data_IF_598389344947
#
_entry.id   IF_598389344947
#
_cell.length_a   1.000
_cell.length_b   1.000
_cell.length_c   1.000
_cell.angle_alpha   90.00
_cell.angle_beta   90.00
_cell.angle_gamma   90.00
#
_symmetry.space_group_name_H-M   'P 1'
#
loop_
_entity.id
_entity.type
_entity.pdbx_description
1 polymer ?
#
# COMPACT_ATOMS: atom_id res chain seq x y z
N UNK A 1 42.77 72.76 1.81
CA UNK A 1 43.51 71.77 2.96
C UNK A 1 42.65 71.20 3.86
N UNK A 2 42.30 70.08 3.94
CA UNK A 2 41.66 69.15 5.67
C UNK A 2 40.39 69.42 5.20
N UNK A 3 39.96 68.42 4.96
CA UNK A 3 39.56 66.64 5.78
C UNK A 3 37.95 66.64 6.65
N UNK A 4 37.01 66.27 6.06
CA UNK A 4 36.51 64.83 6.68
C UNK A 4 35.38 64.65 6.17
N UNK A 5 35.33 63.41 5.86
CA UNK A 5 33.87 62.50 5.49
C UNK A 5 32.67 62.04 6.44
N UNK A 6 31.66 61.63 6.00
CA UNK A 6 30.65 61.51 6.77
C UNK A 6 29.98 60.57 5.62
N UNK A 7 29.91 59.19 5.29
CA UNK A 7 29.03 58.08 5.01
C UNK A 7 27.80 58.40 5.73
N UNK A 8 26.82 58.35 4.69
CA UNK A 8 25.56 58.35 5.52
C UNK A 8 25.18 56.60 4.65
N UNK A 9 25.10 55.64 5.23
CA UNK A 9 24.46 53.95 5.00
C UNK A 9 23.07 54.67 5.42
N UNK A 10 22.25 54.15 3.84
CA UNK A 10 20.85 53.44 3.36
C UNK A 10 21.21 52.58 3.74
N UNK A 11 20.04 51.88 4.02
CA UNK A 11 19.95 50.35 4.02
C UNK A 11 19.30 49.82 2.66
N UNK A 12 19.81 48.66 2.20
CA UNK A 12 19.51 48.24 0.95
C UNK A 12 18.69 46.63 1.66
N UNK A 13 17.27 47.21 1.71
CA UNK A 13 16.26 46.53 2.39
C UNK A 13 16.22 45.04 1.20
N UNK A 14 16.85 44.28 2.04
CA UNK A 14 17.00 42.06 1.18
C UNK A 14 15.52 41.77 1.22
N UNK A 15 14.67 41.81 0.05
CA UNK A 15 13.31 41.33 -0.26
C UNK A 15 13.55 39.30 -0.34
N UNK A 16 13.35 39.14 0.98
CA UNK A 16 13.24 37.75 1.04
C UNK A 16 11.96 37.67 0.30
N UNK A 17 12.68 36.82 -1.09
CA UNK A 17 11.65 36.08 -1.71
C UNK A 17 11.29 35.02 -0.88
N UNK A 18 9.93 34.79 -0.23
CA UNK A 18 9.79 33.30 0.19
C UNK A 18 9.30 32.20 -1.04
N UNK A 19 10.27 31.36 -0.90
CA UNK A 19 9.80 30.18 -2.19
C UNK A 19 8.77 29.64 -1.50
N UNK A 20 7.42 29.53 -1.78
CA UNK A 20 6.13 29.27 -1.61
C UNK A 20 6.73 27.33 -2.33
N UNK A 21 7.67 26.72 -1.33
CA UNK A 21 7.51 25.30 -2.01
C UNK A 21 5.54 25.06 -2.12
N UNK A 22 5.26 24.37 -2.97
CA UNK A 22 3.81 23.50 -3.04
C UNK A 22 4.23 22.61 -2.03
N UNK A 23 3.36 22.57 -0.69
CA UNK A 23 3.21 20.77 -0.19
C UNK A 23 2.35 20.46 -0.91
N UNK A 24 3.21 19.31 -1.26
CA UNK A 24 3.03 18.17 -2.22
C UNK A 24 1.75 17.26 -1.37
N UNK A 25 0.55 17.56 -1.86
CA UNK A 25 -0.91 16.93 -0.97
C UNK A 25 -0.54 15.11 -1.26
N UNK A 26 0.07 15.03 -0.38
CA UNK A 26 0.00 13.62 -0.30
C UNK A 26 -1.71 12.80 -0.53
N UNK A 27 -1.35 12.75 -1.80
CA UNK A 27 -3.02 12.08 -2.49
C UNK A 27 -3.02 10.78 -1.51
N UNK A 28 -4.29 10.98 -0.89
CA UNK A 28 -4.75 9.94 0.01
C UNK A 28 -5.02 8.84 -0.53
N UNK A 29 -3.96 7.90 -0.21
CA UNK A 29 -3.75 6.44 -0.56
C UNK A 29 -5.23 5.93 -0.97
N UNK A 30 -5.55 5.34 -2.18
CA UNK A 30 -7.28 5.54 -2.26
C UNK A 30 -8.20 4.82 -1.54
N UNK A 31 -7.40 3.44 -1.20
CA UNK A 31 -8.03 2.78 -0.12
C UNK A 31 -8.07 3.36 1.22
N UNK A 32 -7.24 3.75 1.84
CA UNK A 32 -6.74 4.20 3.11
C UNK A 32 -8.39 4.15 4.05
N UNK A 33 -8.80 3.68 4.88
CA UNK A 33 -9.66 3.77 5.95
C UNK A 33 -10.34 2.06 5.40
N UNK A 34 -10.56 1.42 3.97
CA UNK A 34 -11.06 0.92 3.61
C UNK A 34 -11.11 -0.56 4.46
N UNK A 35 -12.64 -1.21 4.14
CA UNK A 35 -12.19 -2.07 4.75
C UNK A 35 -13.01 -3.42 4.31
N UNK A 36 -12.57 -4.52 3.88
CA UNK A 36 -13.64 -5.61 3.07
C UNK A 36 -13.34 -6.89 4.11
N UNK A 37 -14.48 -7.71 3.77
CA UNK A 37 -14.95 -9.14 3.91
C UNK A 37 -15.03 -9.99 3.10
N UNK A 38 -14.01 -10.70 2.27
CA UNK A 38 -13.31 -11.13 1.55
C UNK A 38 -13.63 -13.22 1.73
N UNK A 39 -14.45 -13.95 0.84
CA UNK A 39 -13.82 -15.35 0.84
C UNK A 39 -12.52 -15.17 -0.01
N UNK A 40 -12.16 -16.62 0.19
CA UNK A 40 -10.95 -16.54 -0.98
C UNK A 40 -10.41 -18.59 -0.97
N UNK A 41 -9.59 -18.84 -2.05
CA UNK A 41 -9.21 -20.25 -1.96
C UNK A 41 -8.70 -20.43 -3.47
N UNK A 42 -8.28 -22.00 -3.48
CA UNK A 42 -6.99 -21.87 -4.58
C UNK A 42 -8.01 -21.58 -5.86
N UNK A 43 -7.03 -20.75 -6.95
CA UNK A 43 -7.40 -21.09 -8.36
C UNK A 43 -7.94 -22.29 -9.10
N UNK A 44 -9.37 -21.55 -9.63
CA UNK A 44 -10.01 -23.22 -10.12
C UNK A 44 -10.97 -23.62 -9.39
N UNK A 45 -11.12 -23.48 -7.92
CA UNK A 45 -11.75 -24.22 -6.73
C UNK A 45 -13.00 -23.22 -6.16
N UNK A 46 -13.41 -24.15 -5.20
CA UNK A 46 -14.36 -23.05 -4.49
C UNK A 46 -13.16 -22.80 -3.36
N UNK A 47 -14.06 -21.66 -2.74
CA UNK A 47 -13.35 -20.73 -1.24
C UNK A 47 -13.33 -22.18 -0.24
N UNK A 48 -12.53 -22.70 0.24
CA UNK A 48 -12.01 -22.71 1.34
C UNK A 48 -11.88 -22.08 2.63
N UNK A 49 -11.60 -20.64 2.31
CA UNK A 49 -11.45 -19.57 3.75
C UNK A 49 -12.30 -18.71 3.27
N UNK A 50 -13.10 -18.48 4.28
CA UNK A 50 -14.47 -17.57 4.73
C UNK A 50 -13.84 -16.35 5.31
N UNK A 51 -15.16 -15.17 5.28
CA UNK A 51 -14.75 -14.13 5.97
C UNK A 51 -13.74 -13.13 6.44
N UNK A 52 -12.43 -13.67 5.45
CA UNK A 52 -11.16 -12.37 6.12
C UNK A 52 -11.77 -11.06 5.83
N UNK A 53 -10.61 -10.58 6.83
CA UNK A 53 -11.10 -8.94 6.67
C UNK A 53 -9.86 -8.30 6.32
N UNK A 54 -10.54 -7.48 4.83
CA UNK A 54 -9.46 -7.43 4.21
C UNK A 54 -8.58 -5.66 4.70
N UNK A 55 -8.02 -5.53 5.49
CA UNK A 55 -7.92 -3.50 5.76
C UNK A 55 -7.08 -2.79 4.91
N UNK A 56 -7.06 -1.43 4.55
CA UNK A 56 -6.25 -0.70 3.79
C UNK A 56 -6.24 0.82 5.34
N UNK A 57 -4.84 1.02 5.97
CA UNK A 57 -4.88 2.08 6.84
C UNK A 57 -3.55 2.49 6.62
N UNK A 58 -3.45 3.67 6.68
CA UNK A 58 -1.81 5.11 6.69
C UNK A 58 -0.54 4.54 5.29
N UNK A 59 -1.41 3.99 4.13
CA UNK A 59 -0.96 3.09 3.10
C UNK A 59 -0.72 1.68 3.40
N UNK A 60 -0.81 0.88 4.40
CA UNK A 60 -0.86 -0.21 4.20
C UNK A 60 -1.82 -1.34 4.28
N UNK A 61 -1.53 -2.22 3.86
CA UNK A 61 -2.54 -3.61 3.45
C UNK A 61 -1.96 -4.67 4.48
N UNK A 62 -3.53 -5.06 5.26
CA UNK A 62 -3.54 -6.26 6.05
C UNK A 62 -4.64 -7.03 5.85
N UNK A 63 -4.43 -8.52 5.83
CA UNK A 63 -5.36 -9.69 5.59
C UNK A 63 -5.43 -10.35 7.40
N UNK A 64 -6.38 -10.14 8.07
CA UNK A 64 -6.64 -10.90 9.14
C UNK A 64 -6.59 -12.03 9.39
N UNK A 65 -6.97 -12.94 8.50
CA UNK A 65 -6.87 -14.24 8.44
C UNK A 65 -5.53 -15.15 8.17
N UNK A 66 -4.68 -14.02 7.33
CA UNK A 66 -3.31 -14.71 7.27
C UNK A 66 -2.59 -14.26 8.47
N UNK A 67 -2.98 -14.11 9.93
CA UNK A 67 -2.41 -13.42 10.86
C UNK A 67 -1.96 -14.68 11.60
N UNK A 68 -2.64 -15.95 11.25
CA UNK A 68 -2.44 -17.39 11.63
C UNK A 68 -1.07 -18.09 11.26
N UNK A 69 -1.08 -17.51 9.98
CA UNK A 69 0.18 -17.82 9.12
C UNK A 69 1.45 -17.17 9.30
N UNK A 70 1.22 -15.82 10.50
CA UNK A 70 2.37 -15.03 10.35
C UNK A 70 3.20 -14.38 9.30
N UNK A 71 2.03 -13.58 8.15
CA UNK A 71 1.78 -12.69 7.65
C UNK A 71 1.66 -11.16 8.18
N UNK A 72 2.39 -10.48 8.33
CA UNK A 72 2.42 -8.66 8.83
C UNK A 72 1.41 -8.27 7.67
N UNK A 73 1.57 -6.93 8.37
CA UNK A 73 1.04 -5.70 7.02
C UNK A 73 2.16 -5.56 5.69
N UNK A 74 2.00 -5.23 4.39
CA UNK A 74 2.55 -4.84 3.17
C UNK A 74 2.07 -3.44 2.88
N UNK A 75 2.95 -2.30 2.43
CA UNK A 75 2.92 -1.46 1.65
C UNK A 75 1.75 -1.78 0.65
N UNK A 76 1.05 -0.56 0.26
CA UNK A 76 0.40 -0.87 -1.14
C UNK A 76 0.15 0.13 -1.42
N UNK A 77 0.51 -0.14 -3.16
CA UNK A 77 0.30 0.84 -4.15
C UNK A 77 -0.90 0.60 -4.57
N UNK A 78 -1.58 1.83 -5.16
CA UNK A 78 -2.94 1.83 -5.55
C UNK A 78 -2.73 3.03 -6.98
N UNK A 79 -3.71 2.67 -8.00
CA UNK A 79 -4.10 3.71 -8.96
C UNK A 79 -5.80 4.04 -8.83
N UNK A 80 -6.01 4.91 -9.30
CA UNK A 80 -7.55 5.13 -9.52
C UNK A 80 -7.69 5.55 -10.92
N UNK A 81 -8.39 4.78 -11.56
CA UNK A 81 -8.95 5.38 -13.60
C UNK A 81 -10.28 5.88 -13.21
N UNK A 82 -10.64 6.30 -12.12
CA UNK A 82 -12.14 7.30 -11.88
C UNK A 82 -12.96 5.97 -11.98
N UNK A 83 -13.35 4.37 -12.47
CA UNK A 83 -14.05 3.34 -12.85
C UNK A 83 -13.84 2.40 -11.49
N UNK A 84 -12.45 2.44 -11.10
CA UNK A 84 -12.12 1.15 -10.18
C UNK A 84 -10.45 1.77 -9.24
N UNK A 85 -10.53 1.16 -8.47
CA UNK A 85 -9.29 1.05 -7.48
C UNK A 85 -8.60 0.00 -7.73
N UNK A 86 -7.42 0.00 -8.61
CA UNK A 86 -6.28 -1.56 -8.96
C UNK A 86 -5.33 -1.60 -7.57
N UNK A 87 -4.90 -2.66 -6.97
CA UNK A 87 -4.29 -2.23 -6.10
C UNK A 87 -2.90 -3.41 -6.15
N UNK A 88 -1.43 -3.27 -5.85
CA UNK A 88 -0.81 -4.58 -5.21
C UNK A 88 0.12 -4.11 -4.16
N UNK A 89 0.05 -5.21 -3.31
CA UNK A 89 1.27 -5.70 -2.28
C UNK A 89 1.66 -6.95 -1.76
N UNK A 90 2.97 -6.84 -1.32
CA UNK A 90 3.20 -8.03 -0.38
C UNK A 90 3.27 -8.06 0.75
N UNK A 91 3.26 -9.31 1.39
CA UNK A 91 2.76 -9.83 2.92
C UNK A 91 3.87 -10.62 2.92
N UNK A 92 4.61 -10.29 4.03
CA UNK A 92 5.89 -11.71 4.28
C UNK A 92 5.29 -12.49 5.45
N UNK A 93 5.54 -13.85 5.87
CA UNK A 93 5.91 -14.73 6.71
C UNK A 93 7.34 -14.91 6.76
N UNK A 94 7.98 -15.06 8.05
CA UNK A 94 9.14 -15.81 8.27
C UNK A 94 8.96 -16.86 8.21
N UNK A 95 8.29 -17.62 8.32
CA UNK A 95 8.19 -19.11 8.10
C UNK A 95 7.35 -19.33 6.97
N UNK A 96 6.03 -18.93 6.49
CA UNK A 96 5.39 -19.32 5.47
C UNK A 96 6.26 -18.84 3.59
N UNK A 97 6.96 -17.78 3.95
CA UNK A 97 6.91 -17.10 2.65
C UNK A 97 6.74 -15.65 2.38
N UNK A 98 6.10 -15.41 1.22
CA UNK A 98 5.55 -14.22 0.81
C UNK A 98 4.51 -14.70 -0.25
N UNK A 99 3.24 -13.69 0.14
CA UNK A 99 2.33 -13.40 -0.82
C UNK A 99 2.19 -12.27 -1.11
N UNK A 100 2.15 -12.15 -2.62
CA UNK A 100 1.95 -11.25 -3.75
C UNK A 100 0.27 -11.10 -4.27
N UNK A 101 -0.32 -9.93 -3.34
CA UNK A 101 -1.77 -9.40 -4.07
C UNK A 101 -1.72 -8.71 -4.86
N UNK A 102 -2.80 -8.40 -5.87
CA UNK A 102 -3.29 -7.99 -6.93
C UNK A 102 -4.83 -8.08 -6.73
N UNK A 103 -5.55 -6.69 -6.89
CA UNK A 103 -6.50 -7.01 -6.47
C UNK A 103 -7.54 -5.70 -7.31
N UNK A 104 -8.91 -5.53 -7.37
CA UNK A 104 -9.48 -4.45 -7.89
C UNK A 104 -10.72 -4.14 -7.43
N UNK A 105 -10.87 -3.24 -7.12
CA UNK A 105 -12.37 -2.64 -6.16
C UNK A 105 -13.03 -1.60 -7.09
N UNK A 106 -14.28 -1.99 -7.31
CA UNK A 106 -15.52 -1.10 -8.15
C UNK A 106 -16.37 -0.78 -6.77
N UNK A 107 -16.45 0.08 -6.53
CA UNK A 107 -17.73 0.74 -5.70
C UNK A 107 -17.51 -0.35 -4.26
N UNK A 108 -18.11 -0.97 -3.92
CA UNK A 108 -18.26 -2.28 -2.18
C UNK A 108 -17.91 -3.18 -3.06
N UNK A 109 -17.39 -3.20 -4.22
CA UNK A 109 -16.76 -4.68 -4.57
C UNK A 109 -15.24 -5.06 -4.16
N UNK A 110 -14.75 -6.13 -4.20
CA UNK A 110 -13.07 -6.06 -4.00
C UNK A 110 -13.08 -7.85 -5.33
N UNK A 111 -12.45 -7.76 -5.59
CA UNK A 111 -11.85 -9.01 -6.29
C UNK A 111 -10.24 -9.09 -6.70
N UNK A 112 -9.52 -9.95 -6.04
CA UNK A 112 -8.09 -10.34 -7.14
C UNK A 112 -7.66 -11.63 -7.17
N UNK A 113 -6.47 -11.65 -7.02
CA UNK A 113 -5.54 -13.17 -6.79
C UNK A 113 -4.22 -12.49 -5.66
N UNK A 114 -4.05 -13.73 -5.41
CA UNK A 114 -2.59 -13.60 -4.74
C UNK A 114 -1.55 -15.40 -5.59
N UNK A 115 -0.19 -14.84 -5.16
CA UNK A 115 0.24 -15.77 -5.36
C UNK A 115 1.31 -15.73 -4.25
N UNK A 116 1.12 -17.33 -3.92
CA UNK A 116 2.01 -17.60 -2.31
C UNK A 116 3.38 -18.08 -2.86
N UNK A 117 4.49 -17.44 -2.64
CA UNK A 117 5.41 -17.83 -2.65
C UNK A 117 6.15 -18.59 -1.24
N UNK A 118 5.74 -19.77 -1.40
CA UNK A 118 6.22 -20.78 -0.15
C UNK A 118 7.83 -20.82 0.28
N UNK A 119 7.77 -20.56 1.60
CA UNK A 119 9.42 -20.94 1.91
C UNK A 119 10.12 -22.30 1.72
N UNK A 120 11.44 -22.40 0.72
CA UNK A 120 12.13 -23.90 1.01
C UNK A 120 12.05 -24.79 2.14
N UNK A 121 12.06 -25.89 2.29
CA UNK A 121 11.71 -27.09 3.77
C UNK A 121 12.95 -27.57 2.69
N UNK A 122 13.40 -28.37 4.11
CA UNK A 122 14.13 -29.64 3.58
C UNK A 122 13.54 -30.97 2.61
N UNK A 123 12.33 -31.10 3.22
CA UNK A 123 11.76 -31.76 1.74
C UNK A 123 11.14 -31.32 0.22
N UNK A 124 11.30 -29.75 0.44
CA UNK A 124 11.15 -29.08 -1.05
C UNK A 124 11.74 -28.17 -1.18
N UNK A 125 12.92 -27.94 -1.96
CA UNK A 125 13.68 -26.58 -2.02
C UNK A 125 13.35 -26.21 -3.08
N UNK A 126 12.69 -26.27 -4.24
CA UNK A 126 12.04 -25.21 -4.82
C UNK A 126 10.33 -25.44 -5.03
N UNK A 127 9.77 -25.13 -4.04
CA UNK A 127 8.09 -24.77 -3.75
C UNK A 127 7.97 -24.17 -5.24
N UNK A 128 6.69 -24.82 -5.99
CA UNK A 128 5.87 -24.21 -6.91
C UNK A 128 5.10 -22.97 -6.26
N UNK A 129 5.20 -22.02 -6.92
CA UNK A 129 4.15 -20.86 -6.16
C UNK A 129 2.39 -21.18 -6.34
N UNK A 130 1.90 -20.84 -5.31
CA UNK A 130 0.40 -21.36 -5.50
C UNK A 130 -0.27 -20.10 -6.07
N UNK A 131 -1.43 -20.38 -7.12
CA UNK A 131 -2.26 -18.83 -6.84
C UNK A 131 -3.68 -19.46 -6.43
N UNK A 132 -4.35 -18.41 -5.85
CA UNK A 132 -5.52 -18.04 -4.71
C UNK A 132 -5.98 -17.15 -5.71
N UNK A 133 -7.64 -17.22 -5.44
CA UNK A 133 -8.30 -15.40 -5.79
C UNK A 133 -9.09 -15.17 -4.51
N UNK A 134 -9.55 -14.07 -4.20
CA UNK A 134 -9.93 -14.02 -3.54
C UNK A 134 -11.23 -12.34 -4.03
N UNK A 135 -12.76 -12.76 -3.41
CA UNK A 135 -13.60 -11.95 -3.68
C UNK A 135 -14.18 -11.62 -2.60
N UNK A 136 -15.22 -10.39 -2.65
CA UNK A 136 -15.75 -9.94 -1.28
C UNK A 136 -16.27 -8.63 -1.72
N UNK A 137 -16.91 -7.91 -0.22
CA UNK A 137 -17.66 -6.51 -0.32
C UNK A 137 -16.93 -5.58 0.59
N UNK A 138 -16.52 -4.15 0.80
CA UNK A 138 -17.37 -3.53 1.97
C UNK A 138 -17.69 -3.66 2.73
N UNK A 139 -17.31 -3.75 4.04
CA UNK A 139 -18.06 -3.74 5.63
C UNK A 139 -18.75 -2.71 5.96
#
# INVERSE_FOLDING_TARGET
MNSAWIMRVTAATLGCALLLLPAAARSAAPLDGKVFVVDLGPKGKAADEKDDVLTFRDGRFHSKFCDKYGFGTGTYEATDDGAAVVFTTETVSESDGRLVWRGRVEGATIEGTIVHHRKPSWFNRNPEPRELWFRGRAK
#
